data_IF_868690819925
#
_entry.id   IF_868690819925
#
_cell.length_a   1.000
_cell.length_b   1.000
_cell.length_c   1.000
_cell.angle_alpha   90.00
_cell.angle_beta   90.00
_cell.angle_gamma   90.00
#
_symmetry.space_group_name_H-M   'P 1'
#
loop_
_entity.id
_entity.type
_entity.pdbx_description
1 polymer ?
#
# COMPACT_ATOMS: atom_id res chain seq x y z
N UNK A 1 -22.82 19.42 -4.73
CA UNK A 1 -23.39 18.45 -4.98
C UNK A 1 -22.41 17.59 -5.54
N UNK A 2 -22.92 16.06 -5.03
CA UNK A 2 -22.48 15.40 -4.15
C UNK A 2 -22.43 14.04 -5.97
N UNK A 3 -21.40 13.68 -6.09
CA UNK A 3 -21.58 12.98 -7.45
C UNK A 3 -20.42 11.33 -7.20
N UNK A 4 -21.00 10.83 -7.96
CA UNK A 4 -20.06 9.22 -7.80
C UNK A 4 -20.68 8.99 -9.65
N UNK A 5 -19.01 9.05 -9.69
CA UNK A 5 -18.56 8.55 -11.33
C UNK A 5 -17.90 7.09 -11.41
N UNK A 6 -18.08 6.23 -12.14
CA UNK A 6 -16.81 5.02 -12.83
C UNK A 6 -16.02 4.95 -13.79
N UNK A 7 -15.35 4.91 -13.54
CA UNK A 7 -14.38 4.47 -14.69
C UNK A 7 -14.67 2.94 -15.35
N UNK A 8 -14.87 2.56 -16.29
CA UNK A 8 -14.58 1.47 -16.98
C UNK A 8 -13.39 0.64 -17.15
N UNK A 9 -13.28 -0.41 -17.61
CA UNK A 9 -12.12 -1.25 -18.07
C UNK A 9 -11.48 -0.87 -19.35
N UNK A 10 -12.68 -0.07 -20.04
CA UNK A 10 -12.68 0.34 -21.67
C UNK A 10 -11.86 1.89 -21.58
N UNK A 11 -11.39 2.37 -20.80
CA UNK A 11 -11.32 4.39 -20.14
C UNK A 11 -12.65 4.77 -19.96
N UNK A 12 -13.84 4.73 -20.44
CA UNK A 12 -14.85 5.53 -20.35
C UNK A 12 -15.15 5.69 -18.81
N UNK A 13 -15.62 6.97 -18.61
CA UNK A 13 -16.49 7.49 -17.31
C UNK A 13 -17.75 7.59 -17.47
N UNK A 14 -18.41 7.01 -16.63
CA UNK A 14 -20.43 7.11 -16.49
C UNK A 14 -20.31 7.98 -15.32
N UNK A 15 -21.86 8.80 -15.19
CA UNK A 15 -22.32 8.78 -13.58
C UNK A 15 -23.21 7.62 -13.46
N UNK A 16 -22.79 7.41 -11.83
CA UNK A 16 -23.95 5.97 -11.35
C UNK A 16 -24.83 6.81 -10.14
N UNK A 17 -24.78 8.04 -9.46
CA UNK A 17 -25.46 8.64 -8.33
C UNK A 17 -25.24 10.19 -8.51
N UNK A 18 -26.21 11.27 -8.25
CA UNK A 18 -26.13 12.84 -8.84
C UNK A 18 -26.38 12.76 -7.53
N UNK A 19 -26.46 14.12 -6.46
CA UNK A 19 -27.22 14.44 -5.63
C UNK A 19 -27.16 13.54 -4.01
N UNK A 20 -25.93 13.01 -3.72
CA UNK A 20 -25.70 11.64 -3.09
C UNK A 20 -24.56 11.58 -2.38
N UNK A 21 -24.07 11.86 -1.63
CA UNK A 21 -22.74 11.43 -0.34
C UNK A 21 -22.70 10.32 -0.21
N UNK A 22 -21.65 9.42 -0.72
CA UNK A 22 -21.61 7.90 -0.46
C UNK A 22 -20.45 7.67 0.18
N UNK A 23 -19.56 8.69 1.02
CA UNK A 23 -18.58 8.58 1.65
C UNK A 23 -19.12 9.10 2.92
N UNK A 24 -19.23 8.73 4.00
CA UNK A 24 -20.04 9.47 5.18
C UNK A 24 -18.30 10.30 5.87
N UNK A 25 -17.58 9.94 5.99
CA UNK A 25 -16.06 10.03 6.60
C UNK A 25 -15.22 10.19 5.52
N UNK A 26 -14.79 11.64 5.63
CA UNK A 26 -13.39 12.11 5.23
C UNK A 26 -12.76 12.02 6.20
N UNK A 27 -11.33 10.96 6.23
CA UNK A 27 -10.62 10.42 7.56
C UNK A 27 -9.89 11.95 7.71
N UNK A 28 -9.47 12.10 8.86
CA UNK A 28 -8.31 13.31 9.82
C UNK A 28 -7.04 13.00 8.97
N UNK A 29 -6.51 13.89 8.30
CA UNK A 29 -4.88 13.95 7.63
C UNK A 29 -4.04 14.44 8.33
N UNK A 30 -4.13 14.87 9.70
CA UNK A 30 -2.91 15.57 10.51
C UNK A 30 -2.00 14.77 10.93
N UNK A 31 -1.97 13.50 11.18
CA UNK A 31 -0.93 12.17 11.32
C UNK A 31 -0.87 11.41 9.68
N UNK A 32 -0.76 12.70 8.46
CA UNK A 32 -0.67 11.89 7.13
C UNK A 32 1.66 12.34 7.08
N UNK A 33 1.76 11.23 6.59
CA UNK A 33 3.00 11.31 6.08
C UNK A 33 3.47 10.57 4.96
N UNK A 34 5.04 10.91 4.34
CA UNK A 34 5.45 10.68 3.30
C UNK A 34 5.69 9.01 3.21
N UNK A 35 5.21 8.54 1.83
CA UNK A 35 5.04 6.86 1.65
C UNK A 35 6.44 6.70 1.46
N UNK A 36 6.13 5.52 2.63
CA UNK A 36 7.63 4.65 2.80
C UNK A 36 7.63 3.23 2.89
N UNK A 37 8.38 2.33 2.00
CA UNK A 37 7.85 1.30 1.83
C UNK A 37 8.43 0.55 3.29
N UNK A 38 9.20 0.90 4.34
CA UNK A 38 9.37 0.13 5.61
C UNK A 38 8.34 0.63 6.35
N UNK A 39 7.47 1.43 6.44
CA UNK A 39 6.49 1.72 7.39
C UNK A 39 5.48 1.26 6.81
N UNK A 40 4.58 0.75 8.23
CA UNK A 40 3.73 0.52 8.36
C UNK A 40 2.61 1.51 8.98
N UNK A 41 1.52 1.87 8.38
CA UNK A 41 0.70 2.81 8.83
C UNK A 41 -0.03 2.11 10.18
N UNK A 42 0.05 3.20 11.27
CA UNK A 42 -0.47 3.22 12.24
C UNK A 42 -2.46 3.26 12.01
N UNK A 43 -3.41 2.57 13.09
CA UNK A 43 -4.72 3.26 12.95
C UNK A 43 -4.84 4.79 13.28
N UNK A 44 -5.41 5.50 12.19
CA UNK A 44 -5.79 6.79 12.07
C UNK A 44 -4.63 7.37 10.91
N UNK A 45 -3.60 6.31 10.79
CA UNK A 45 -2.58 7.22 9.77
C UNK A 45 -2.56 7.02 8.59
N UNK A 46 -2.00 7.80 7.51
CA UNK A 46 -2.43 7.99 6.11
C UNK A 46 -1.10 7.84 5.24
N UNK A 47 -0.19 7.62 4.22
CA UNK A 47 0.23 8.15 3.47
C UNK A 47 -0.13 9.28 2.60
N UNK A 48 0.76 10.50 2.21
CA UNK A 48 0.46 11.49 1.27
C UNK A 48 1.21 11.90 0.08
N UNK A 49 1.25 11.85 -1.04
CA UNK A 49 1.67 12.78 -1.87
C UNK A 49 1.57 14.04 -2.45
N UNK A 50 2.41 14.83 -1.99
CA UNK A 50 2.21 15.65 -2.42
C UNK A 50 2.41 16.68 -4.01
N UNK A 51 1.75 17.41 -4.70
CA UNK A 51 1.60 18.29 -5.69
C UNK A 51 1.00 17.06 -6.64
N UNK A 52 0.39 16.12 -6.42
CA UNK A 52 -0.28 15.21 -7.02
C UNK A 52 -1.10 15.55 -8.56
N UNK A 53 -1.62 16.44 -8.64
CA UNK A 53 -2.03 17.19 -9.72
C UNK A 53 -0.78 17.03 -10.74
N UNK A 54 0.67 17.33 -10.58
CA UNK A 54 2.07 17.32 -11.63
C UNK A 54 2.40 15.94 -11.74
N UNK A 55 1.92 15.15 -10.73
CA UNK A 55 2.74 13.89 -11.32
C UNK A 55 2.28 12.90 -12.30
N UNK A 56 2.91 12.48 -13.53
CA UNK A 56 3.05 11.79 -14.48
C UNK A 56 1.67 10.49 -14.26
N UNK A 57 1.33 10.39 -13.81
CA UNK A 57 0.40 8.91 -13.17
C UNK A 57 -1.03 9.60 -12.49
N UNK A 58 -0.73 11.15 -12.63
CA UNK A 58 -1.78 11.69 -12.04
C UNK A 58 -3.08 11.12 -13.46
N UNK A 59 -4.48 10.97 -13.04
CA UNK A 59 -5.63 10.94 -14.47
C UNK A 59 -6.13 12.41 -14.93
N UNK A 60 -6.38 12.33 -15.96
CA UNK A 60 -7.52 13.49 -16.06
C UNK A 60 -8.14 14.34 -15.19
N UNK A 61 -8.96 13.36 -15.07
CA UNK A 61 -10.30 13.53 -14.15
C UNK A 61 -9.40 14.63 -12.97
N UNK A 62 -8.39 14.44 -12.65
CA UNK A 62 -8.26 15.18 -11.19
C UNK A 62 -7.31 16.41 -11.94
N UNK A 63 -7.35 16.89 -13.01
CA UNK A 63 -6.55 18.01 -13.86
C UNK A 63 -7.14 19.18 -14.01
N UNK A 64 -8.30 18.75 -14.31
CA UNK A 64 -9.66 19.33 -14.85
C UNK A 64 -10.65 19.89 -13.88
N UNK A 65 -11.19 20.80 -14.23
CA UNK A 65 -12.55 20.85 -13.92
C UNK A 65 -13.60 19.90 -13.52
N UNK A 66 -14.38 19.58 -12.78
CA UNK A 66 -15.33 18.64 -12.82
C UNK A 66 -16.28 19.35 -13.30
N UNK A 67 -17.03 18.48 -14.65
CA UNK A 67 -18.60 19.29 -15.40
C UNK A 67 -19.33 18.07 -15.64
N UNK A 68 -20.43 17.98 -14.36
CA UNK A 68 -21.19 16.93 -14.38
C UNK A 68 -21.94 16.45 -15.72
N UNK A 69 -22.17 17.49 -16.30
CA UNK A 69 -23.43 17.51 -17.73
C UNK A 69 -22.41 16.78 -18.96
N UNK A 70 -20.83 16.66 -18.63
CA UNK A 70 -19.98 15.91 -19.76
C UNK A 70 -20.35 14.33 -19.69
N UNK A 71 -20.76 13.63 -18.60
CA UNK A 71 -21.02 12.31 -18.53
C UNK A 71 -22.02 11.72 -18.31
N UNK A 72 -22.11 11.20 -18.94
CA UNK A 72 -23.54 9.61 -19.33
C UNK A 72 -23.91 9.11 -18.18
N UNK A 73 -24.73 8.90 -17.95
CA UNK A 73 -25.18 8.01 -16.99
C UNK A 73 -25.25 6.54 -17.59
N UNK A 74 -24.69 5.44 -16.41
CA UNK A 74 -23.97 4.03 -16.84
C UNK A 74 -25.62 3.34 -16.89
N UNK A 75 -24.92 2.68 -18.16
CA UNK A 75 -26.08 1.66 -18.36
C UNK A 75 -25.91 0.59 -17.85
N UNK A 76 -27.03 -0.46 -17.66
CA UNK A 76 -26.90 -1.65 -16.77
C UNK A 76 -25.91 -2.47 -17.04
N UNK A 77 -25.91 -2.80 -18.72
CA UNK A 77 -25.05 -4.07 -19.35
C UNK A 77 -23.54 -3.63 -18.90
N UNK A 78 -23.27 -2.56 -18.58
CA UNK A 78 -22.04 -1.92 -18.60
C UNK A 78 -21.35 -2.17 -16.98
N UNK A 79 -22.26 -2.40 -16.11
CA UNK A 79 -21.94 -2.40 -14.50
C UNK A 79 -20.49 -3.72 -14.21
N UNK A 80 -20.69 -4.81 -15.24
CA UNK A 80 -19.66 -5.61 -15.16
C UNK A 80 -18.18 -4.87 -15.39
N UNK A 81 -18.16 -3.91 -16.13
CA UNK A 81 -16.87 -3.31 -16.84
C UNK A 81 -15.85 -1.98 -15.81
N UNK A 82 -16.94 -2.53 -14.78
CA UNK A 82 -16.08 -1.06 -13.81
C UNK A 82 -15.03 -1.53 -13.32
N UNK A 83 -13.82 -0.68 -13.30
CA UNK A 83 -12.63 -0.94 -12.49
C UNK A 83 -12.36 -0.25 -11.37
N UNK A 84 -12.64 1.06 -11.33
CA UNK A 84 -12.96 2.03 -10.36
C UNK A 84 -14.04 2.81 -10.03
N UNK A 85 -14.39 3.63 -9.04
CA UNK A 85 -15.02 4.17 -8.79
C UNK A 85 -14.93 5.67 -8.10
N UNK A 86 -15.59 6.96 -8.52
CA UNK A 86 -14.61 7.67 -7.63
C UNK A 86 -16.07 8.85 -6.92
N UNK A 87 -15.98 9.13 -5.89
CA UNK A 87 -17.35 10.12 -5.66
C UNK A 87 -16.73 11.76 -5.18
N UNK A 88 -17.14 12.55 -6.06
CA UNK A 88 -16.51 13.62 -5.89
C UNK A 88 -17.66 14.49 -4.72
N UNK A 89 -17.22 14.67 -3.39
CA UNK A 89 -17.94 15.58 -2.28
C UNK A 89 -17.50 16.78 -2.23
N UNK A 90 -18.39 17.73 -1.95
CA UNK A 90 -18.03 19.04 -1.70
C UNK A 90 -17.65 19.83 -2.80
N UNK A 91 -17.11 19.78 -3.97
CA UNK A 91 -16.69 20.32 -5.11
C UNK A 91 -14.89 19.88 -4.89
N UNK A 92 -14.37 19.38 -3.63
CA UNK A 92 -12.96 19.45 -3.32
C UNK A 92 -12.71 18.25 -3.30
N UNK A 93 -13.14 17.10 -2.10
CA UNK A 93 -12.81 15.71 -2.24
C UNK A 93 -13.47 14.62 -3.02
N UNK A 94 -12.14 13.65 -3.78
CA UNK A 94 -11.77 12.88 -4.58
C UNK A 94 -12.18 11.48 -4.12
N UNK A 95 -13.04 10.77 -3.28
CA UNK A 95 -12.48 10.08 -2.58
C UNK A 95 -12.80 8.45 -3.85
N UNK A 96 -12.10 7.99 -3.88
CA UNK A 96 -11.52 6.69 -4.96
C UNK A 96 -12.28 5.03 -4.58
N UNK A 97 -12.94 3.97 -5.10
CA UNK A 97 -12.17 2.69 -4.45
C UNK A 97 -12.54 1.91 -5.73
N UNK A 98 -11.23 1.11 -5.61
CA UNK A 98 -10.88 0.03 -6.47
C UNK A 98 -12.27 -1.07 -6.84
N UNK A 99 -12.94 -1.60 -7.57
CA UNK A 99 -13.66 -2.21 -8.14
C UNK A 99 -12.88 -3.93 -8.37
N UNK A 100 -13.14 -4.75 -7.43
CA UNK A 100 -12.58 -6.31 -8.14
C UNK A 100 -13.77 -6.63 -8.16
N UNK A 101 -13.82 -8.11 -8.99
CA UNK A 101 -15.14 -8.61 -8.82
C UNK A 101 -16.22 -9.53 -8.09
N UNK A 102 -15.72 -9.39 -6.67
CA UNK A 102 -16.30 -9.04 -5.33
C UNK A 102 -16.95 -8.13 -4.76
N UNK A 103 -17.09 -7.06 -5.62
CA UNK A 103 -18.04 -5.84 -4.85
C UNK A 103 -18.69 -5.59 -6.20
N UNK A 104 -18.64 -6.63 -7.04
CA UNK A 104 -19.99 -6.73 -8.48
C UNK A 104 -20.46 -8.22 -8.29
N UNK A 105 -21.97 -8.05 -7.15
CA UNK A 105 -22.61 -9.26 -7.09
C UNK A 105 -23.80 -9.23 -8.54
N UNK A 106 -23.81 -10.46 -9.14
CA UNK A 106 -24.75 -11.05 -9.81
C UNK A 106 -25.30 -11.93 -9.23
N UNK A 107 -26.47 -12.13 -9.29
CA UNK A 107 -27.40 -13.12 -8.73
C UNK A 107 -27.83 -13.52 -7.75
N UNK A 108 -27.06 -12.19 -6.33
CA UNK A 108 -26.99 -12.92 -5.42
C UNK A 108 -28.40 -13.05 -4.46
N UNK A 109 -28.33 -14.08 -3.55
CA UNK A 109 -29.70 -13.97 -2.59
C UNK A 109 -28.84 -14.31 -1.38
N UNK A 110 -29.77 -12.61 -0.41
CA UNK A 110 -28.85 -12.39 0.56
C UNK A 110 -30.17 -12.40 1.57
N UNK A 111 -29.53 -12.74 2.94
CA UNK A 111 -30.50 -12.46 3.94
C UNK A 111 -30.60 -11.31 4.85
N UNK A 112 -31.45 -10.25 4.74
CA UNK A 112 -32.05 -9.08 5.55
C UNK A 112 -32.69 -9.48 6.86
N UNK A 113 -32.18 -8.59 8.22
CA UNK A 113 -32.89 -8.43 9.30
C UNK A 113 -32.89 -6.92 9.25
N UNK A 114 -32.82 -6.00 7.88
CA UNK A 114 -33.03 -4.79 8.12
C UNK A 114 -35.03 -4.01 8.61
N UNK A 115 -34.77 -3.36 9.48
CA UNK A 115 -36.19 -3.00 9.15
C UNK A 115 -37.43 -3.70 10.10
N UNK A 116 -36.69 -5.14 10.67
CA UNK A 116 -37.25 -5.79 11.89
C UNK A 116 -37.28 -5.24 13.07
N UNK A 117 -39.34 -4.62 13.30
CA UNK A 117 -38.96 -3.64 14.82
C UNK A 117 -39.54 -4.43 16.10
N UNK A 118 -40.14 -6.06 15.67
CA UNK A 118 -40.16 -7.17 17.09
C UNK A 118 -39.32 -8.66 16.86
N UNK A 119 -39.22 -8.73 18.13
CA UNK A 119 -38.11 -10.54 17.92
C UNK A 119 -38.82 -11.54 17.26
N UNK A 120 -40.24 -11.48 16.99
CA UNK A 120 -40.88 -12.40 15.74
C UNK A 120 -41.07 -12.32 14.68
N UNK A 121 -40.54 -10.77 14.30
CA UNK A 121 -40.31 -10.73 12.57
C UNK A 121 -39.03 -11.37 12.21
N UNK A 122 -39.41 -12.62 11.18
CA UNK A 122 -38.69 -12.99 10.46
C UNK A 122 -37.70 -12.07 9.05
N UNK A 123 -36.40 -12.26 9.35
CA UNK A 123 -35.75 -12.12 8.04
C UNK A 123 -35.82 -12.17 6.45
N UNK A 124 -35.63 -11.42 5.89
CA UNK A 124 -36.19 -11.21 4.48
C UNK A 124 -35.02 -12.24 3.74
N UNK A 125 -35.33 -12.53 2.89
CA UNK A 125 -34.68 -13.03 1.56
C UNK A 125 -34.77 -12.26 0.84
N UNK A 126 -33.75 -11.36 -0.08
CA UNK A 126 -33.67 -10.11 -0.86
C UNK A 126 -33.10 -10.85 -1.93
N UNK A 127 -33.42 -11.15 -3.46
CA UNK A 127 -32.68 -11.26 -4.43
C UNK A 127 -32.40 -10.12 -5.64
N UNK A 128 -31.34 -9.51 -5.26
CA UNK A 128 -31.10 -8.51 -5.99
C UNK A 128 -29.73 -8.68 -7.06
N UNK A 129 -30.03 -8.31 -8.41
CA UNK A 129 -28.95 -8.29 -9.31
C UNK A 129 -28.43 -6.95 -9.75
N UNK A 130 -27.10 -6.83 -10.35
CA UNK A 130 -25.96 -5.90 -10.44
C UNK A 130 -26.02 -4.98 -9.39
N UNK A 131 -25.58 -4.97 -8.03
CA UNK A 131 -25.04 -4.45 -7.03
C UNK A 131 -23.73 -4.50 -6.71
N UNK A 132 -23.59 -2.89 -7.02
CA UNK A 132 -22.22 -2.37 -6.99
C UNK A 132 -22.19 -2.15 -4.85
N UNK A 133 -21.03 -2.80 -4.46
CA UNK A 133 -20.83 -2.80 -3.20
C UNK A 133 -19.79 -1.67 -2.85
N UNK A 134 -20.30 -0.90 -2.66
CA UNK A 134 -19.25 0.38 -1.50
C UNK A 134 -19.06 -0.01 -0.50
N UNK A 135 -17.34 0.27 -0.18
CA UNK A 135 -16.88 0.13 1.51
C UNK A 135 -17.33 1.83 2.09
N UNK A 136 -17.04 1.25 3.86
CA UNK A 136 -17.19 2.34 4.26
C UNK A 136 -15.98 3.43 4.26
N UNK A 137 -14.95 3.09 4.32
CA UNK A 137 -13.92 4.19 3.69
C UNK A 137 -12.86 3.42 2.25
N UNK A 138 -12.96 4.71 1.84
CA UNK A 138 -12.02 5.11 0.73
C UNK A 138 -10.76 4.22 0.23
N UNK A 139 -10.46 3.37 -0.64
CA UNK A 139 -8.79 3.48 -0.82
C UNK A 139 -8.21 4.41 -1.13
N UNK A 140 -8.47 5.80 -1.47
CA UNK A 140 -8.01 6.93 -1.30
C UNK A 140 -8.72 7.92 -1.52
N UNK A 141 -7.90 9.18 -0.96
CA UNK A 141 -8.66 10.53 -0.56
C UNK A 141 -7.44 11.56 -1.53
N UNK A 142 -8.38 12.29 -2.70
CA UNK A 142 -7.87 12.98 -3.21
C UNK A 142 -7.99 14.77 -3.02
N UNK A 143 -7.36 15.63 -2.03
CA UNK A 143 -7.89 16.97 -1.68
C UNK A 143 -7.50 17.88 -2.91
N UNK A 144 -8.75 18.29 -3.50
CA UNK A 144 -8.34 19.46 -4.69
C UNK A 144 -7.38 20.60 -4.55
N UNK A 145 -8.01 21.41 -3.21
CA UNK A 145 -7.84 22.69 -2.73
C UNK A 145 -6.03 22.56 -2.34
N UNK A 146 -5.25 21.94 -1.95
CA UNK A 146 -4.08 21.58 -0.89
C UNK A 146 -3.19 20.75 -2.15
N UNK A 147 -3.78 19.76 -3.49
CA UNK A 147 -3.08 19.27 -4.11
C UNK A 147 -2.80 17.99 -3.61
N UNK A 148 -3.08 17.21 -3.06
CA UNK A 148 -2.45 16.08 -1.97
C UNK A 148 -3.61 14.83 -2.41
N UNK A 149 -2.83 13.52 -2.64
CA UNK A 149 -3.59 12.33 -2.42
C UNK A 149 -2.89 11.61 -0.87
N UNK A 150 -4.06 11.55 -0.52
CA UNK A 150 -3.88 10.24 0.85
C UNK A 150 -4.38 9.01 0.61
N UNK A 151 -3.96 8.02 1.06
CA UNK A 151 -4.05 6.67 0.68
C UNK A 151 -3.18 5.71 2.34
N UNK A 152 -4.16 4.34 1.80
CA UNK A 152 -3.69 3.39 3.42
C UNK A 152 -2.59 2.58 2.19
N UNK A 153 -2.57 1.92 1.56
CA UNK A 153 -2.79 0.85 0.67
C UNK A 153 -2.09 1.12 -0.76
N UNK A 154 -0.60 1.17 -0.83
CA UNK A 154 -0.07 2.07 -2.38
C UNK A 154 -0.44 0.81 -3.42
N UNK A 155 -0.67 -0.84 -3.17
CA UNK A 155 -1.41 -1.66 -3.90
C UNK A 155 -2.61 -1.52 -4.34
N UNK A 156 -3.42 -0.91 -3.50
CA UNK A 156 -5.15 -0.66 -3.64
C UNK A 156 -5.44 0.22 -4.95
N UNK A 157 -4.22 1.24 -4.94
CA UNK A 157 -4.66 2.42 -6.29
C UNK A 157 -3.33 2.12 -7.30
N UNK A 158 -2.36 0.79 -7.50
CA UNK A 158 -1.75 1.42 -8.34
C UNK A 158 -2.56 1.14 -9.92
N UNK A 159 -3.56 0.40 -8.97
CA UNK A 159 -4.78 0.43 -10.70
C UNK A 159 -5.56 0.92 -11.21
N UNK A 160 -5.75 2.35 -10.01
CA UNK A 160 -6.50 3.73 -10.29
C UNK A 160 -5.08 4.74 -11.14
N UNK A 161 -3.97 4.55 -10.51
CA UNK A 161 -3.19 5.89 -11.09
C UNK A 161 -1.96 5.07 -11.38
N UNK A 162 -1.91 4.33 -12.50
CA UNK A 162 -1.08 3.53 -13.81
C UNK A 162 0.27 4.61 -13.50
N UNK A 163 1.13 4.06 -12.65
CA UNK A 163 2.67 4.39 -12.92
C UNK A 163 3.41 4.97 -11.61
N UNK A 164 2.19 4.74 -10.40
CA UNK A 164 2.37 4.98 -8.97
C UNK A 164 3.14 4.14 -8.25
N UNK A 165 3.39 2.93 -8.82
CA UNK A 165 4.44 2.54 -8.25
C UNK A 165 5.92 3.07 -8.28
N UNK A 166 6.14 3.73 -9.28
CA UNK A 166 7.51 4.15 -9.29
C UNK A 166 7.90 4.82 -7.49
N UNK A 167 6.71 5.12 -6.92
CA UNK A 167 6.80 5.52 -5.25
C UNK A 167 7.41 4.13 -4.53
N UNK A 168 7.68 2.87 -4.87
CA UNK A 168 8.46 1.73 -4.47
C UNK A 168 9.76 1.98 -5.07
N UNK A 169 10.59 2.21 -3.68
CA UNK A 169 12.00 2.34 -3.84
C UNK A 169 12.77 1.34 -4.15
N UNK A 170 12.02 -0.12 -4.86
CA UNK A 170 13.05 -1.28 -5.38
C UNK A 170 14.45 -1.36 -5.70
N UNK A 171 15.09 -1.62 -5.78
CA UNK A 171 16.47 -1.89 -5.68
C UNK A 171 16.59 -2.52 -7.37
N UNK A 172 16.71 -2.34 -8.17
CA UNK A 172 16.96 -2.53 -9.89
C UNK A 172 17.96 -3.81 -9.28
N UNK A 173 18.05 -4.77 -10.57
CA UNK A 173 18.93 -5.50 -10.56
C UNK A 173 20.89 -5.28 -10.27
N UNK A 174 20.75 -3.89 -10.88
CA UNK A 174 22.47 -3.68 -10.28
C UNK A 174 22.73 -3.58 -8.91
N UNK A 175 21.88 -3.08 -8.36
CA UNK A 175 21.96 -2.50 -7.07
C UNK A 175 21.41 -3.71 -6.59
N UNK A 176 20.71 -4.92 -6.54
CA UNK A 176 20.90 -6.21 -5.91
C UNK A 176 22.13 -6.80 -6.36
N UNK A 177 22.48 -6.82 -7.21
CA UNK A 177 23.78 -7.46 -7.61
C UNK A 177 25.24 -6.69 -6.74
N UNK A 178 25.45 -5.46 -6.95
CA UNK A 178 25.90 -4.63 -5.69
C UNK A 178 26.10 -4.73 -4.55
N UNK A 179 24.72 -5.15 -4.25
CA UNK A 179 24.46 -5.06 -2.10
C UNK A 179 24.94 -6.71 -2.06
N UNK A 180 25.01 -7.51 -3.01
CA UNK A 180 25.18 -9.32 -3.17
C UNK A 180 26.52 -9.16 -2.92
N UNK A 181 27.43 -8.64 -3.53
CA UNK A 181 28.68 -8.58 -4.01
C UNK A 181 29.56 -7.95 -3.29
N UNK A 182 28.98 -7.56 -2.07
CA UNK A 182 29.63 -6.86 -0.59
C UNK A 182 30.75 -7.60 0.27
N UNK A 183 31.99 -7.09 0.56
CA UNK A 183 33.03 -7.97 1.29
C UNK A 183 32.36 -8.21 2.25
N UNK A 184 31.04 -7.59 3.12
CA UNK A 184 30.81 -8.50 4.01
C UNK A 184 29.57 -10.05 3.88
N UNK A 185 29.60 -10.37 2.81
CA UNK A 185 28.43 -11.24 2.05
C UNK A 185 29.51 -12.50 1.51
N UNK A 186 29.24 -13.73 1.99
CA UNK A 186 29.50 -14.59 1.52
C UNK A 186 27.90 -15.08 0.54
N UNK A 187 28.05 -14.93 -0.44
CA UNK A 187 27.13 -15.29 -1.39
C UNK A 187 27.36 -17.16 -1.47
N UNK A 188 26.43 -17.86 -1.03
CA UNK A 188 26.51 -19.34 -1.68
C UNK A 188 25.55 -20.37 -2.31
N UNK A 189 25.71 -20.87 -2.87
CA UNK A 189 24.86 -21.86 -3.69
C UNK A 189 24.81 -20.72 -4.92
N UNK A 190 23.30 -21.64 -5.94
CA UNK A 190 23.02 -20.99 -6.84
C UNK A 190 22.38 -19.59 -7.04
N UNK A 191 22.16 -19.34 -5.65
CA UNK A 191 21.52 -17.45 -5.28
C UNK A 191 21.95 -16.82 -5.77
N UNK A 192 21.42 -16.09 -6.32
CA UNK A 192 21.32 -14.94 -7.42
C UNK A 192 20.72 -13.20 -6.88
N UNK A 193 20.70 -12.32 -8.33
CA UNK A 193 19.73 -11.35 -8.09
C UNK A 193 18.28 -12.07 -8.54
N UNK A 194 18.28 -13.35 -9.09
CA UNK A 194 16.70 -13.64 -9.90
C UNK A 194 16.08 -14.37 -9.45
N UNK A 195 16.38 -14.72 -7.69
CA UNK A 195 15.84 -15.41 -6.71
C UNK A 195 15.73 -14.35 -5.69
N UNK A 196 15.86 -12.83 -5.72
CA UNK A 196 15.80 -12.29 -4.66
C UNK A 196 13.91 -11.58 -5.18
N UNK A 197 13.62 -11.61 -3.88
CA UNK A 197 11.72 -11.15 -4.18
C UNK A 197 11.91 -9.47 -3.86
N UNK A 198 10.69 -9.08 -4.26
CA UNK A 198 10.50 -7.65 -4.47
C UNK A 198 10.46 -7.28 -3.05
N UNK A 199 9.70 -8.08 -2.07
CA UNK A 199 10.11 -7.40 -0.67
C UNK A 199 11.39 -6.81 0.13
N UNK A 200 12.49 -7.93 -0.20
CA UNK A 200 13.55 -7.89 0.32
C UNK A 200 14.27 -6.52 -0.84
N UNK A 201 14.02 -6.56 -1.88
CA UNK A 201 14.99 -5.74 -3.18
C UNK A 201 14.35 -4.34 -2.60
N UNK A 202 12.52 -4.19 -1.97
CA UNK A 202 12.96 -2.87 -1.60
C UNK A 202 13.71 -2.06 -0.35
N UNK A 203 14.35 -2.93 0.26
CA UNK A 203 15.00 -2.85 1.56
C UNK A 203 16.25 -2.45 1.42
N UNK A 204 17.10 -3.69 0.52
CA UNK A 204 18.20 -3.36 -0.11
C UNK A 204 18.70 -1.84 -0.62
N UNK A 205 18.38 -1.07 -0.98
CA UNK A 205 18.33 0.06 -0.67
C UNK A 205 19.09 1.17 0.71
N UNK A 206 17.47 0.94 1.17
CA UNK A 206 18.21 1.71 2.52
C UNK A 206 19.60 0.71 3.37
N UNK A 207 19.03 -0.52 3.26
CA UNK A 207 20.51 -1.31 3.96
C UNK A 207 21.79 -0.88 3.69
N UNK A 208 21.72 -0.85 2.47
CA UNK A 208 23.16 -0.40 1.48
C UNK A 208 23.67 1.10 2.36
N UNK A 209 22.80 2.09 1.98
CA UNK A 209 22.69 2.95 2.33
C UNK A 209 23.77 3.43 4.02
N UNK A 210 22.69 2.81 4.81
CA UNK A 210 22.60 2.57 6.42
C UNK A 210 24.30 2.07 6.65
N UNK A 211 24.64 0.95 5.72
CA UNK A 211 25.88 -0.01 6.11
C UNK A 211 27.00 0.65 5.87
N UNK A 212 26.87 1.78 4.32
CA UNK A 212 27.89 2.85 4.06
C UNK A 212 27.86 3.63 4.62
N UNK A 213 26.91 4.33 5.70
CA UNK A 213 27.23 5.51 6.60
C UNK A 213 27.89 5.01 7.68
N UNK A 214 27.74 3.50 8.17
CA UNK A 214 28.31 3.42 9.33
C UNK A 214 29.51 3.23 9.59
N UNK A 215 30.53 3.75 10.85
CA UNK A 215 31.92 4.09 11.22
C UNK A 215 32.35 2.34 11.24
N UNK A 216 33.48 2.14 11.08
CA UNK A 216 34.20 1.20 11.30
C UNK A 216 33.96 0.29 12.92
N UNK A 217 34.04 1.25 13.46
CA UNK A 217 33.73 0.80 15.18
C UNK A 217 31.91 0.16 14.96
N UNK A 218 30.95 0.89 14.77
CA UNK A 218 30.09 0.41 14.28
C UNK A 218 29.69 -0.50 13.36
N UNK A 219 30.37 -0.58 12.41
CA UNK A 219 30.63 -2.25 11.41
C UNK A 219 30.44 -3.69 12.12
N UNK A 220 32.30 -3.16 13.16
CA UNK A 220 32.56 -4.17 14.11
C UNK A 220 31.22 -4.96 15.09
N UNK A 221 30.69 -3.78 15.33
CA UNK A 221 29.42 -4.62 16.19
C UNK A 221 28.47 -5.39 15.72
N UNK A 222 27.70 -5.19 14.03
CA UNK A 222 27.26 -6.03 13.83
C UNK A 222 27.41 -7.41 13.71
N UNK A 223 28.55 -7.86 14.09
CA UNK A 223 28.62 -9.60 14.33
C UNK A 223 27.66 -10.04 15.29
N UNK A 224 28.56 -8.83 16.49
CA UNK A 224 28.04 -9.31 18.01
C UNK A 224 26.23 -8.91 18.24
N UNK A 225 25.89 -8.13 16.99
CA UNK A 225 24.11 -7.70 17.12
C UNK A 225 23.44 -8.91 17.03
N UNK A 226 23.97 -9.48 15.42
CA UNK A 226 23.28 -10.30 14.65
C UNK A 226 23.18 -11.82 15.42
N UNK A 227 24.50 -12.44 16.70
CA UNK A 227 25.06 -13.62 16.80
C UNK A 227 23.59 -13.63 17.67
N UNK A 228 23.00 -12.48 18.76
CA UNK A 228 21.96 -12.39 19.44
C UNK A 228 20.50 -12.67 18.95
N UNK A 229 20.56 -12.83 17.52
CA UNK A 229 19.45 -12.94 17.23
C UNK A 229 18.86 -14.22 15.75
N UNK A 230 20.56 -14.13 15.37
CA UNK A 230 20.36 -14.57 14.04
C UNK A 230 21.89 -15.57 13.70
N UNK A 231 21.82 -16.66 15.09
CA UNK A 231 23.22 -17.23 15.44
C UNK A 231 23.88 -17.77 13.93
N UNK A 232 23.17 -18.60 13.27
CA UNK A 232 23.77 -18.88 12.07
C UNK A 232 23.67 -17.59 10.84
N UNK A 233 23.97 -16.71 10.75
CA UNK A 233 23.77 -15.89 10.08
C UNK A 233 25.63 -15.00 9.74
N UNK A 234 26.49 -14.87 10.39
CA UNK A 234 27.29 -14.63 10.41
C UNK A 234 28.53 -16.21 10.78
N UNK A 235 29.17 -15.86 9.57
CA UNK A 235 30.53 -16.98 9.75
C UNK A 235 31.51 -15.95 10.66
N UNK A 236 31.97 -16.58 11.66
CA UNK A 236 33.46 -15.80 12.08
C UNK A 236 34.64 -16.14 11.74
N UNK A 237 34.57 -17.64 10.82
CA UNK A 237 36.21 -18.23 10.34
C UNK A 237 36.28 -17.22 8.72
N UNK A 238 35.33 -16.96 8.42
CA UNK A 238 35.32 -16.00 7.18
C UNK A 238 34.94 -14.59 7.42
N UNK A 239 34.35 -14.26 8.28
CA UNK A 239 34.30 -12.70 8.81
C UNK A 239 32.96 -11.94 7.68
N UNK A 240 32.18 -13.18 7.66
CA UNK A 240 31.18 -12.42 6.49
C UNK A 240 29.66 -13.57 6.64
N UNK A 241 28.64 -12.71 6.53
CA UNK A 241 27.20 -12.88 6.49
C UNK A 241 27.03 -13.76 5.56
N UNK A 242 27.09 -14.89 5.74
CA UNK A 242 26.26 -16.66 4.42
C UNK A 242 24.64 -15.50 4.20
N UNK A 243 24.87 -15.89 3.01
CA UNK A 243 23.45 -15.77 2.03
C UNK A 243 23.54 -16.50 1.11
N UNK A 244 22.70 -17.70 1.26
CA UNK A 244 21.79 -18.86 0.23
C UNK A 244 20.56 -19.13 0.06
N UNK A 245 20.14 -18.15 0.29
CA UNK A 245 18.35 -18.35 -0.34
C UNK A 245 17.94 -16.55 1.07
N UNK A 246 16.40 -16.43 0.18
CA UNK A 246 15.65 -15.36 0.43
C UNK A 246 15.09 -14.93 2.02
N UNK A 247 15.37 -16.13 2.88
CA UNK A 247 14.97 -16.07 4.24
C UNK A 247 16.98 -15.64 5.08
N UNK A 248 17.66 -15.60 4.95
CA UNK A 248 19.13 -15.43 5.32
C UNK A 248 19.48 -13.85 4.81
N UNK A 249 19.05 -13.38 3.51
CA UNK A 249 18.80 -12.27 3.06
C UNK A 249 17.77 -10.96 3.84
N UNK A 250 16.75 -11.75 3.87
CA UNK A 250 16.15 -11.11 4.72
C UNK A 250 16.52 -10.39 6.10
N UNK A 251 17.25 -11.28 6.46
CA UNK A 251 17.82 -11.82 8.09
C UNK A 251 18.91 -10.70 8.14
N UNK A 252 19.78 -10.33 6.96
CA UNK A 252 20.76 -9.61 6.79
C UNK A 252 20.11 -8.09 6.87
N UNK A 253 18.90 -7.57 5.48
CA UNK A 253 18.38 -6.69 5.89
C UNK A 253 17.99 -5.85 6.70
N UNK A 254 17.34 -7.05 7.69
CA UNK A 254 16.75 -6.39 9.19
C UNK A 254 17.67 -6.04 10.05
N UNK A 255 19.23 -6.67 10.04
CA UNK A 255 20.43 -6.53 10.61
C UNK A 255 20.62 -5.09 10.20
N UNK A 256 21.00 -4.97 9.37
CA UNK A 256 21.63 -3.89 8.53
C UNK A 256 20.58 -1.91 9.15
N UNK A 257 19.39 -2.30 9.09
CA UNK A 257 18.45 -1.78 9.25
C UNK A 257 17.76 -1.90 10.78
N UNK A 258 18.78 -2.76 11.50
CA UNK A 258 18.71 -2.34 12.98
C UNK A 258 17.33 -2.82 13.42
N UNK A 259 16.57 -4.03 12.93
CA UNK A 259 15.05 -4.07 12.99
C UNK A 259 14.88 -4.81 14.85
N UNK A 260 16.22 -5.57 14.88
CA UNK A 260 15.93 -6.27 15.82
C UNK A 260 16.72 -5.61 17.33
N UNK A 261 15.77 -5.74 18.42
CA UNK A 261 15.54 -5.09 19.51
C UNK A 261 15.42 -6.46 20.62
N UNK A 262 16.12 -5.95 21.99
CA UNK A 262 15.97 -6.84 22.95
C UNK A 262 14.82 -5.81 24.17
N UNK A 263 13.70 -5.98 24.22
CA UNK A 263 13.11 -4.96 25.43
C UNK A 263 14.31 -5.12 27.02
N UNK A 264 13.96 -3.72 28.15
CA UNK A 264 14.55 -3.85 28.56
C UNK A 264 14.30 -4.40 29.88
N UNK A 265 12.65 -4.26 29.63
CA UNK A 265 12.29 -4.64 31.74
C UNK A 265 12.13 -6.36 31.37
N UNK A 266 11.86 -6.91 30.19
CA UNK A 266 11.37 -8.29 30.33
C UNK A 266 12.48 -9.26 29.60
N UNK A 267 13.34 -8.46 28.65
CA UNK A 267 14.53 -8.77 27.76
C UNK A 267 13.91 -9.76 26.63
N UNK A 268 12.58 -9.37 26.17
CA UNK A 268 11.99 -9.97 25.07
C UNK A 268 12.45 -9.71 23.76
N UNK A 269 13.32 -10.61 22.96
CA UNK A 269 13.43 -10.61 21.81
C UNK A 269 12.26 -10.13 20.47
N UNK A 270 12.46 -9.38 20.15
CA UNK A 270 11.58 -8.52 19.10
C UNK A 270 12.20 -8.13 17.63
N UNK A 271 11.32 -8.29 16.71
CA UNK A 271 11.38 -7.25 15.24
C UNK A 271 10.67 -6.41 14.89
N UNK A 272 11.18 -4.97 14.82
CA UNK A 272 10.40 -4.03 14.30
C UNK A 272 9.66 -4.22 12.97
N UNK A 273 8.62 -4.26 12.83
CA UNK A 273 7.89 -3.99 11.75
C UNK A 273 8.07 -2.90 11.07
N UNK A 274 8.13 -2.25 11.65
CA UNK A 274 8.69 -0.18 11.04
C UNK A 274 9.33 0.31 11.97
N UNK A 275 10.18 1.34 11.90
CA UNK A 275 11.06 2.68 12.60
C UNK A 275 10.54 3.74 12.01
N UNK A 276 10.53 4.41 12.86
CA UNK A 276 10.82 5.57 13.12
C UNK A 276 11.89 6.88 13.80
N UNK A 277 12.00 7.82 12.57
CA UNK A 277 13.60 7.88 13.55
C UNK A 277 13.50 9.42 14.50
N UNK A 278 12.61 9.41 15.85
CA UNK A 278 12.58 10.23 16.86
C UNK A 278 13.60 11.74 16.35
#
# INVERSE_FOLDING_TARGET
>A
MDYLISKTKNGSYYKILSDTTVFDNIGDFNNARSYDDEYKLQEGEWFVVENFSTKEYCIPLLQEDFIPTSYSYMRKEDYKKIDFVVSIQNDKYFLFQKITPSYLYSKKSMISWGNLRSPSEQARLIKEDNILVIKDNPDCVFVKDIDKLYFKNLNAITSIFNGINELYREATDSEVETFLSMDIINLESDFSKDQVKTPNRRRIKEATERYNNFSTEQKNRIPNYISQYCPNLYDATTNKFRISNEKELTELLNTLNQRYYTTEIDGEKRLANSVTKL
#
